data_IF_647423326135
#
_entry.id   IF_647423326135
#
_cell.length_a   1.000
_cell.length_b   1.000
_cell.length_c   1.000
_cell.angle_alpha   90.00
_cell.angle_beta   90.00
_cell.angle_gamma   90.00
#
_symmetry.space_group_name_H-M   'P 1'
#
loop_
_entity.id
_entity.type
_entity.pdbx_description
1 polymer ?
#
# COMPACT_ATOMS: atom_id res chain seq x y z
N UNK A 1 -50.70 -57.54 76.40
CA UNK A 1 -51.47 -57.67 74.71
C UNK A 1 -51.18 -56.69 74.32
N UNK A 2 -50.94 -57.70 72.73
CA UNK A 2 -50.25 -57.17 71.29
C UNK A 2 -49.14 -56.06 71.36
N UNK A 3 -48.03 -56.47 71.35
CA UNK A 3 -46.76 -55.75 70.68
C UNK A 3 -47.16 -55.47 69.07
N UNK A 4 -47.39 -54.29 68.79
CA UNK A 4 -46.82 -54.41 66.92
C UNK A 4 -45.29 -53.52 66.94
N UNK A 5 -44.87 -54.29 65.87
CA UNK A 5 -43.55 -54.16 65.27
C UNK A 5 -43.62 -53.20 64.59
N UNK A 6 -42.52 -51.95 64.54
CA UNK A 6 -42.29 -50.93 63.31
C UNK A 6 -41.07 -51.73 62.88
N UNK A 7 -40.85 -51.43 61.49
CA UNK A 7 -39.78 -52.30 60.94
C UNK A 7 -38.82 -50.70 60.98
N UNK A 8 -37.31 -50.85 60.94
CA UNK A 8 -36.25 -49.77 60.92
C UNK A 8 -36.26 -49.49 59.20
N UNK A 9 -36.12 -48.33 58.94
CA UNK A 9 -36.19 -48.05 57.86
C UNK A 9 -34.39 -47.06 57.53
N UNK A 10 -33.97 -48.08 56.49
CA UNK A 10 -32.91 -47.75 56.39
C UNK A 10 -32.22 -45.93 56.34
N UNK A 11 -31.40 -46.00 56.80
CA UNK A 11 -30.28 -44.52 56.03
C UNK A 11 -30.20 -44.53 54.77
N UNK A 12 -30.38 -43.35 53.90
CA UNK A 12 -29.78 -43.31 52.38
C UNK A 12 -29.45 -42.20 52.84
N UNK A 13 -28.27 -42.04 52.50
CA UNK A 13 -26.89 -41.23 52.28
C UNK A 13 -27.44 -40.56 51.06
N UNK A 14 -28.11 -39.41 50.89
CA UNK A 14 -27.64 -38.25 49.74
C UNK A 14 -25.72 -38.16 49.49
N UNK A 15 -25.54 -38.65 48.17
CA UNK A 15 -24.61 -38.10 47.86
C UNK A 15 -24.69 -36.86 46.81
N UNK A 16 -24.48 -35.99 47.49
CA UNK A 16 -24.56 -34.63 46.04
C UNK A 16 -23.27 -34.71 45.47
N UNK A 17 -23.42 -35.26 44.74
CA UNK A 17 -22.69 -35.14 42.91
C UNK A 17 -22.32 -33.10 42.95
N UNK A 18 -21.46 -32.62 43.08
CA UNK A 18 -21.26 -31.63 42.85
C UNK A 18 -20.41 -31.36 41.42
N UNK A 19 -21.74 -31.19 40.13
CA UNK A 19 -20.66 -31.05 38.56
C UNK A 19 -19.62 -29.85 38.99
N UNK A 20 -18.80 -29.94 39.26
CA UNK A 20 -17.80 -28.39 38.44
C UNK A 20 -18.19 -28.64 36.84
N UNK A 21 -18.37 -27.85 36.17
CA UNK A 21 -18.34 -26.98 34.46
C UNK A 21 -17.26 -26.26 35.15
N UNK A 22 -16.33 -26.77 34.67
CA UNK A 22 -14.97 -25.79 34.17
C UNK A 22 -15.67 -25.43 32.53
N UNK A 23 -15.64 -24.17 33.12
CA UNK A 23 -15.80 -22.74 31.84
C UNK A 23 -14.16 -23.06 31.23
N UNK A 24 -14.23 -23.91 30.12
CA UNK A 24 -12.97 -24.11 28.99
C UNK A 24 -13.18 -22.43 28.59
N UNK A 25 -12.16 -21.49 28.62
CA UNK A 25 -12.16 -20.30 27.95
C UNK A 25 -11.25 -20.42 27.08
N UNK A 26 -12.33 -20.62 25.34
CA UNK A 26 -11.86 -21.12 24.68
C UNK A 26 -11.36 -19.15 24.05
N UNK A 27 -9.77 -19.32 24.41
CA UNK A 27 -9.11 -18.18 23.56
C UNK A 27 -9.61 -18.60 21.95
N UNK A 28 -10.46 -17.25 21.48
CA UNK A 28 -10.34 -17.10 20.14
C UNK A 28 -8.93 -17.35 19.38
N UNK A 29 -8.67 -18.28 18.55
CA UNK A 29 -8.11 -18.11 17.81
C UNK A 29 -7.33 -16.68 17.70
N UNK A 30 -5.91 -16.46 18.11
CA UNK A 30 -5.44 -15.47 17.45
C UNK A 30 -5.21 -15.62 15.57
N UNK A 31 -5.68 -14.75 15.34
CA UNK A 31 -5.42 -14.64 14.18
C UNK A 31 -4.68 -14.85 13.06
N UNK A 32 -3.89 -16.05 12.75
CA UNK A 32 -2.62 -16.02 12.08
C UNK A 32 -1.71 -14.91 11.66
N UNK A 33 -1.22 -15.00 12.34
CA UNK A 33 0.38 -13.97 11.76
C UNK A 33 0.68 -14.66 10.39
N UNK A 34 -0.11 -15.42 9.85
CA UNK A 34 0.55 -16.49 8.60
C UNK A 34 0.05 -15.90 7.10
N UNK A 35 -0.73 -14.75 6.99
CA UNK A 35 -1.30 -14.25 6.08
C UNK A 35 -0.63 -12.76 5.41
N UNK A 36 0.52 -12.63 6.37
CA UNK A 36 1.14 -11.15 5.60
C UNK A 36 2.48 -11.61 5.47
N UNK A 37 2.80 -12.43 3.74
CA UNK A 37 3.64 -13.30 4.00
C UNK A 37 4.40 -12.42 2.88
N UNK A 38 6.15 -11.93 3.62
CA UNK A 38 7.36 -11.40 2.79
C UNK A 38 8.00 -12.36 1.74
N UNK A 39 7.90 -12.15 0.32
CA UNK A 39 8.53 -13.29 -0.52
C UNK A 39 10.02 -12.18 -0.85
N UNK A 40 10.65 -13.46 -0.70
CA UNK A 40 12.59 -12.85 -0.94
C UNK A 40 12.48 -12.50 -2.42
N UNK A 41 12.40 -11.29 -3.42
CA UNK A 41 12.35 -11.20 -4.16
C UNK A 41 14.06 -10.91 -4.84
N UNK A 42 15.18 -10.93 -4.20
CA UNK A 42 16.78 -10.80 -4.30
C UNK A 42 17.02 -10.84 -3.14
N UNK A 43 18.83 -11.15 -3.36
CA UNK A 43 19.48 -10.89 -2.02
C UNK A 43 18.90 -9.75 -1.33
N UNK A 44 18.28 -9.99 -0.16
CA UNK A 44 18.40 -9.17 1.25
C UNK A 44 16.74 -8.24 0.88
N UNK A 45 16.61 -8.49 -0.49
CA UNK A 45 15.23 -7.40 -0.51
C UNK A 45 13.28 -8.61 -0.80
N UNK A 46 13.14 -8.17 0.56
CA UNK A 46 12.04 -9.03 0.60
C UNK A 46 10.58 -7.87 0.57
N UNK A 47 9.65 -8.33 -0.26
CA UNK A 47 8.61 -7.75 -0.52
C UNK A 47 6.70 -8.35 -0.28
N UNK A 48 6.10 -7.64 -0.15
CA UNK A 48 4.68 -7.84 -0.29
C UNK A 48 4.05 -7.73 -0.68
N UNK A 49 2.97 -8.17 -1.58
CA UNK A 49 1.89 -7.97 -2.43
C UNK A 49 0.42 -7.93 -1.57
N UNK A 50 0.32 -6.50 -2.11
CA UNK A 50 -0.87 -6.09 -1.67
C UNK A 50 -1.81 -6.68 -2.73
N UNK A 51 -3.71 -6.93 -2.23
CA UNK A 51 -4.77 -6.79 -3.33
C UNK A 51 -4.60 -6.11 -4.05
N UNK A 52 -4.68 -6.50 -5.16
CA UNK A 52 -5.33 -5.86 -6.69
C UNK A 52 -6.72 -5.64 -6.36
N UNK A 53 -7.07 -5.05 -5.39
CA UNK A 53 -8.85 -4.83 -5.51
C UNK A 53 -9.10 -3.27 -4.72
N UNK A 54 -9.88 -2.74 -4.59
CA UNK A 54 -10.52 -1.29 -3.84
C UNK A 54 -10.18 -1.91 -2.21
N UNK A 55 -9.42 -0.49 -1.36
CA UNK A 55 -9.78 -0.42 -0.16
C UNK A 55 -11.42 -0.97 0.79
N UNK A 56 -11.18 -1.93 1.45
CA UNK A 56 -12.24 -1.96 2.36
C UNK A 56 -11.81 -2.52 3.86
N UNK A 57 -12.59 -2.77 4.69
CA UNK A 57 -12.67 -3.12 6.11
C UNK A 57 -12.14 -4.57 6.47
N UNK A 58 -12.00 -5.34 4.96
CA UNK A 58 -11.56 -6.90 5.45
C UNK A 58 -9.97 -6.64 5.24
N UNK A 59 -9.83 -6.23 3.61
CA UNK A 59 -7.84 -5.92 3.37
C UNK A 59 -7.60 -4.77 4.81
N UNK A 60 -8.75 -4.07 5.09
CA UNK A 60 -7.64 -3.08 5.90
C UNK A 60 -6.93 -2.23 5.01
N UNK A 61 -7.15 -1.83 3.61
CA UNK A 61 -6.20 -0.95 2.98
C UNK A 61 -4.63 -2.05 2.39
N UNK A 62 -5.00 -3.21 2.78
CA UNK A 62 -3.63 -4.14 2.25
C UNK A 62 -3.98 -4.54 0.72
N UNK A 63 -3.92 -2.87 -0.46
CA UNK A 63 -3.73 -2.96 -1.54
C UNK A 63 -2.90 -2.55 -2.17
N UNK A 64 -1.50 -2.12 -1.04
CA UNK A 64 -0.12 -1.55 -2.07
C UNK A 64 0.89 -2.60 -1.92
N UNK A 65 2.17 -2.59 -2.79
CA UNK A 65 2.93 -3.24 -2.26
C UNK A 65 3.86 -2.66 -1.77
N UNK A 66 4.16 -3.46 -0.48
CA UNK A 66 5.25 -3.31 0.24
C UNK A 66 6.94 -3.77 0.42
N UNK A 67 7.98 -2.96 0.84
CA UNK A 67 9.25 -3.98 0.62
C UNK A 67 9.97 -3.33 1.63
N UNK A 68 11.52 -4.49 2.50
CA UNK A 68 12.01 -4.14 2.98
C UNK A 68 13.36 -4.41 2.58
N UNK A 69 14.71 -3.36 2.39
CA UNK A 69 16.18 -3.70 1.86
C UNK A 69 16.92 -3.91 3.24
N UNK A 70 17.75 -4.79 3.11
CA UNK A 70 18.41 -5.16 4.88
C UNK A 70 20.21 -4.86 3.69
N UNK A 71 20.51 -4.09 4.58
CA UNK A 71 22.20 -4.02 4.65
C UNK A 71 23.00 -4.41 6.30
N UNK A 72 24.12 -3.98 5.93
CA UNK A 72 25.08 -4.63 7.05
C UNK A 72 24.17 -3.66 8.69
N UNK A 73 24.34 -2.48 8.70
CA UNK A 73 23.92 -1.70 9.98
C UNK A 73 22.67 -1.58 10.23
N UNK A 74 21.70 -2.11 9.12
CA UNK A 74 20.57 -1.67 9.03
C UNK A 74 19.10 -2.50 8.39
N UNK A 75 18.04 -1.39 8.10
CA UNK A 75 17.36 -1.92 6.58
C UNK A 75 16.34 -0.73 6.67
N UNK A 76 15.93 -0.05 5.54
CA UNK A 76 15.21 0.20 4.27
C UNK A 76 13.68 -0.44 4.51
N UNK A 77 12.37 0.65 4.77
CA UNK A 77 11.05 0.28 4.96
C UNK A 77 11.14 0.93 3.89
N UNK A 78 10.03 0.59 2.39
CA UNK A 78 9.80 1.09 1.45
C UNK A 78 8.23 0.87 1.84
N UNK A 79 7.14 2.38 1.67
CA UNK A 79 5.66 2.37 2.33
C UNK A 79 5.86 1.70 3.35
N UNK A 80 4.06 1.68 4.10
CA UNK A 80 3.88 0.76 5.18
C UNK A 80 2.68 0.19 5.10
N UNK A 81 2.09 1.02 4.55
CA UNK A 81 0.40 0.16 4.12
C UNK A 81 -1.01 1.01 4.24
N UNK A 82 -1.80 0.51 4.25
CA UNK A 82 -3.53 1.50 4.18
C UNK A 82 -3.63 1.60 5.56
N UNK A 83 -3.19 0.96 6.74
CA UNK A 83 -4.03 0.76 8.10
C UNK A 83 -2.81 0.60 8.87
N UNK A 84 -3.07 1.08 10.21
CA UNK A 84 -1.89 0.64 11.39
C UNK A 84 -1.70 -0.75 11.93
N UNK A 85 -2.94 -1.24 11.11
CA UNK A 85 -2.99 -2.87 11.81
C UNK A 85 -1.84 -3.26 10.66
N UNK A 86 -1.83 -3.24 9.17
CA UNK A 86 -1.46 -3.69 7.78
C UNK A 86 0.19 -3.40 8.02
N UNK A 87 0.23 -2.07 8.76
CA UNK A 87 1.82 -1.65 9.08
C UNK A 87 2.61 -2.85 10.29
N UNK A 88 1.77 -2.84 10.94
CA UNK A 88 2.04 -4.07 12.65
C UNK A 88 2.16 -5.63 12.00
N UNK A 89 1.63 -5.78 10.96
CA UNK A 89 1.85 -6.91 10.31
C UNK A 89 2.92 -7.08 9.02
N UNK A 90 3.19 -6.27 8.73
CA UNK A 90 4.34 -5.81 7.75
C UNK A 90 6.08 -6.02 8.70
N UNK A 91 5.67 -5.13 9.71
CA UNK A 91 6.55 -4.98 10.51
C UNK A 91 6.95 -6.36 11.71
N UNK A 92 6.00 -7.39 12.19
CA UNK A 92 5.65 -8.20 12.57
C UNK A 92 6.32 -9.30 11.65
N UNK A 93 6.35 -9.46 10.17
CA UNK A 93 6.99 -10.41 9.03
C UNK A 93 8.40 -9.40 8.93
N UNK A 94 8.64 -8.12 9.07
CA UNK A 94 10.49 -7.89 9.40
C UNK A 94 11.22 -8.57 10.16
N UNK A 95 10.36 -8.55 11.62
CA UNK A 95 11.33 -8.85 12.57
C UNK A 95 11.13 -10.22 12.93
N UNK A 96 10.44 -11.36 12.17
CA UNK A 96 10.64 -12.90 11.54
C UNK A 96 11.58 -13.11 10.63
N UNK A 97 12.42 -11.62 10.24
CA UNK A 97 13.42 -12.09 8.81
C UNK A 97 14.73 -11.54 9.88
N UNK A 98 14.86 -10.60 10.46
CA UNK A 98 15.89 -9.89 10.72
C UNK A 98 15.70 -9.08 12.28
N UNK A 99 16.30 -9.08 13.25
CA UNK A 99 16.54 -8.43 14.50
C UNK A 99 17.23 -6.77 14.22
N UNK A 100 17.54 -6.42 13.21
CA UNK A 100 18.40 -5.31 12.38
C UNK A 100 17.73 -4.23 12.81
N UNK A 101 18.00 -3.10 13.37
CA UNK A 101 17.43 -1.77 13.20
C UNK A 101 16.94 -1.42 11.95
N UNK A 102 15.54 -0.56 12.03
CA UNK A 102 15.03 -0.07 10.94
C UNK A 102 15.85 1.15 10.70
N UNK A 103 16.42 2.06 9.75
CA UNK A 103 17.55 2.84 9.72
C UNK A 103 16.11 4.00 8.84
N UNK A 104 15.07 3.59 8.22
CA UNK A 104 14.68 4.75 7.11
C UNK A 104 13.26 3.91 7.12
N UNK A 105 12.25 4.66 6.63
CA UNK A 105 10.96 4.46 6.31
C UNK A 105 10.56 5.21 5.05
N UNK A 106 10.42 4.31 4.03
CA UNK A 106 10.55 5.43 2.87
C UNK A 106 9.44 5.39 2.57
N UNK A 107 8.66 6.54 2.27
CA UNK A 107 7.01 7.13 1.82
C UNK A 107 7.36 7.15 0.10
N UNK A 108 6.94 6.35 -0.60
CA UNK A 108 6.76 6.76 -2.53
C UNK A 108 6.19 8.14 -2.35
N UNK A 109 5.15 8.42 -1.91
CA UNK A 109 4.00 9.04 -1.86
C UNK A 109 3.32 9.71 -0.48
N UNK A 110 2.11 10.00 -0.89
CA UNK A 110 1.15 10.53 0.37
C UNK A 110 -0.16 9.44 0.04
N UNK A 111 -0.67 8.92 -0.47
CA UNK A 111 -1.94 8.14 -0.69
C UNK A 111 -2.15 7.33 0.74
N UNK A 112 -3.05 6.96 0.98
CA UNK A 112 -3.25 6.30 2.25
C UNK A 112 -3.02 4.75 2.19
N UNK A 113 -2.88 3.90 1.18
CA UNK A 113 -2.39 2.35 1.22
C UNK A 113 -0.71 2.25 0.99
N UNK A 114 -0.05 3.94 0.91
CA UNK A 114 1.02 3.58 1.64
C UNK A 114 1.62 4.44 2.60
N UNK A 115 1.04 5.55 3.24
CA UNK A 115 1.64 5.78 4.18
C UNK A 115 0.38 5.78 6.18
N UNK A 116 -0.28 5.29 5.64
CA UNK A 116 -1.41 5.27 6.88
C UNK A 116 -0.98 3.99 7.86
N UNK A 117 0.17 2.93 7.66
CA UNK A 117 0.85 2.67 8.72
C UNK A 117 1.83 2.60 9.32
N UNK A 118 2.63 3.66 8.63
CA UNK A 118 3.33 4.69 9.63
C UNK A 118 3.73 5.04 10.64
N UNK A 119 2.41 5.10 11.63
CA UNK A 119 2.81 5.10 12.84
C UNK A 119 3.14 3.58 13.63
N UNK A 120 3.14 2.54 12.92
CA UNK A 120 3.26 1.24 13.65
C UNK A 120 5.02 1.23 13.46
N UNK A 121 5.86 2.15 12.62
CA UNK A 121 7.02 2.05 12.38
C UNK A 121 7.96 3.56 12.98
N UNK A 122 6.79 4.24 13.84
CA UNK A 122 7.02 5.50 14.70
C UNK A 122 8.00 5.50 15.74
N UNK A 123 9.18 4.95 15.56
CA UNK A 123 9.42 4.59 17.18
C UNK A 123 11.08 5.28 16.93
N UNK A 124 11.84 5.26 18.18
CA UNK A 124 13.13 6.53 18.08
C UNK A 124 14.22 5.39 16.93
N UNK A 125 14.74 6.27 16.31
CA UNK A 125 15.71 5.51 15.89
C UNK A 125 15.22 5.59 14.45
N UNK A 126 13.67 5.33 13.92
CA UNK A 126 13.54 5.41 12.32
C UNK A 126 13.42 7.10 11.90
N UNK A 127 14.24 7.06 11.36
CA UNK A 127 14.19 8.05 9.98
C UNK A 127 13.20 8.10 8.80
N UNK A 128 12.27 9.16 8.88
CA UNK A 128 10.88 8.87 7.68
C UNK A 128 11.66 9.91 6.83
N UNK A 129 11.58 9.45 5.18
CA UNK A 129 12.33 9.95 4.11
C UNK A 129 11.28 10.35 2.82
N UNK A 130 11.07 11.25 2.36
CA UNK A 130 10.32 11.53 1.27
C UNK A 130 10.48 12.36 0.69
N UNK A 131 9.70 12.70 -1.05
CA UNK A 131 9.92 14.02 -1.53
C UNK A 131 9.90 15.26 -0.44
N UNK A 132 10.28 16.25 -0.98
CA UNK A 132 10.41 17.66 -0.80
C UNK A 132 9.02 17.96 -0.68
N UNK A 133 7.75 17.68 -1.41
CA UNK A 133 6.51 18.27 -1.44
C UNK A 133 5.89 17.14 -0.26
N UNK A 134 6.25 15.92 -0.15
CA UNK A 134 5.41 14.93 0.35
C UNK A 134 4.56 16.28 2.08
N UNK A 135 5.51 16.73 2.86
CA UNK A 135 4.64 17.13 3.94
C UNK A 135 3.62 18.28 3.33
N UNK A 136 3.71 18.89 2.77
CA UNK A 136 2.92 19.68 2.04
C UNK A 136 1.27 18.67 1.59
N UNK A 137 2.05 17.59 0.69
CA UNK A 137 0.13 17.15 -0.01
C UNK A 137 -0.05 16.57 1.35
N UNK A 138 0.42 16.10 2.48
CA UNK A 138 -0.15 15.42 3.57
C UNK A 138 -1.11 16.47 4.63
N UNK A 139 -0.38 17.69 4.71
CA UNK A 139 -1.19 18.80 5.00
C UNK A 139 -2.34 19.45 4.53
N UNK A 140 -2.22 18.84 2.97
CA UNK A 140 -3.52 19.42 2.34
C UNK A 140 -4.60 18.70 2.36
N UNK A 141 -4.17 17.15 2.23
CA UNK A 141 -5.06 16.17 1.97
C UNK A 141 -5.09 15.39 3.25
N UNK A 142 -4.36 15.28 3.57
CA UNK A 142 -4.58 13.88 5.14
C UNK A 142 -5.68 14.13 5.63
N UNK A 143 -6.32 15.27 6.19
CA UNK A 143 -7.98 15.77 6.95
C UNK A 143 -9.28 14.95 6.13
N UNK A 144 -8.77 15.12 4.59
CA UNK A 144 -9.37 14.53 4.02
C UNK A 144 -10.07 12.84 3.67
N UNK A 145 -8.28 12.08 3.15
CA UNK A 145 -7.91 11.25 3.81
C UNK A 145 -8.85 10.33 4.98
N UNK A 146 -7.99 10.93 6.48
CA UNK A 146 -9.07 10.31 7.50
C UNK A 146 -10.56 10.41 7.44
N UNK A 147 -10.90 11.16 6.95
CA UNK A 147 -12.41 11.58 6.71
C UNK A 147 -12.97 10.48 5.55
N UNK A 148 -12.17 10.84 4.51
CA UNK A 148 -12.85 9.30 3.69
C UNK A 148 -13.12 7.74 3.99
N UNK A 149 -11.50 7.67 4.44
CA UNK A 149 -10.83 6.45 4.76
C UNK A 149 -11.90 5.62 6.35
N UNK A 150 -12.39 6.90 7.41
CA UNK A 150 -13.32 6.35 8.25
C UNK A 150 -14.18 5.60 7.72
N UNK A 151 -14.92 5.91 6.54
CA UNK A 151 -15.96 5.23 5.82
C UNK A 151 -15.89 3.96 5.17
N UNK A 152 -14.68 3.90 4.70
CA UNK A 152 -13.99 2.33 3.76
C UNK A 152 -13.88 1.29 4.95
N UNK A 153 -12.45 2.40 5.98
CA UNK A 153 -12.04 0.93 6.58
C UNK A 153 -12.63 0.93 8.63
N UNK A 154 -13.96 1.95 8.65
CA UNK A 154 -14.18 1.68 10.08
C UNK A 154 -13.38 2.89 11.22
N UNK A 155 -13.66 2.95 12.28
CA UNK A 155 -13.61 4.06 13.25
C UNK A 155 -12.42 3.73 13.76
N UNK A 156 -12.22 2.43 13.75
CA UNK A 156 -11.33 1.62 14.91
C UNK A 156 -9.99 1.88 14.10
N UNK A 157 -9.94 1.20 12.78
CA UNK A 157 -8.70 1.37 11.96
C UNK A 157 -8.08 2.83 11.73
N UNK A 158 -8.98 3.78 11.97
CA UNK A 158 -8.61 5.44 11.51
C UNK A 158 -7.91 6.04 12.78
N UNK A 159 -8.41 5.86 13.54
CA UNK A 159 -8.33 6.24 15.36
C UNK A 159 -7.26 6.04 15.31
N UNK A 160 -6.27 5.10 15.38
CA UNK A 160 -4.48 5.15 15.40
C UNK A 160 -4.11 5.75 14.21
N UNK A 161 -4.69 5.76 13.15
CA UNK A 161 -3.80 6.33 12.00
C UNK A 161 -3.06 7.99 12.53
N UNK A 162 -1.64 7.79 12.38
CA UNK A 162 -0.75 9.26 12.44
C UNK A 162 0.00 9.45 11.54
N UNK A 163 -0.50 10.89 10.60
CA UNK A 163 0.30 10.87 9.25
C UNK A 163 1.54 11.54 10.27
N UNK A 164 2.87 10.47 9.55
CA UNK A 164 3.89 10.67 9.73
C UNK A 164 4.45 11.83 8.91
N UNK A 165 5.53 13.30 9.44
CA UNK A 165 5.90 13.81 8.54
C UNK A 165 7.28 13.25 7.95
N UNK A 166 7.82 13.31 6.90
CA UNK A 166 9.09 12.60 6.87
C UNK A 166 10.33 13.91 7.41
N UNK A 167 11.29 12.97 7.62
CA UNK A 167 12.68 14.42 8.39
C UNK A 167 13.65 14.43 7.62
N UNK A 168 13.45 13.67 6.27
CA UNK A 168 14.43 13.81 5.47
C UNK A 168 13.56 13.76 4.21
N UNK A 169 14.10 14.56 3.42
CA UNK A 169 13.44 15.13 2.49
C UNK A 169 14.34 15.10 1.05
N UNK A 170 13.78 14.67 0.24
CA UNK A 170 14.57 14.56 -1.84
C UNK A 170 14.08 15.56 -2.29
N UNK A 171 15.07 16.26 -2.70
CA UNK A 171 14.66 17.63 -3.81
C UNK A 171 14.86 16.91 -5.25
N UNK A 172 15.56 16.33 -5.37
CA UNK A 172 16.31 15.88 -7.07
C UNK A 172 16.24 14.49 -6.77
N UNK A 173 17.80 13.94 -6.24
CA UNK A 173 18.59 12.69 -5.74
C UNK A 173 18.99 12.59 -4.61
N UNK A 174 18.92 11.75 -3.85
CA UNK A 174 19.41 11.08 -2.56
C UNK A 174 20.06 9.90 -2.50
N UNK A 175 20.99 9.52 -2.10
CA UNK A 175 21.92 8.08 -1.64
C UNK A 175 21.44 7.60 -0.18
N UNK A 176 21.16 6.71 0.39
CA UNK A 176 20.61 5.99 1.65
C UNK A 176 21.81 5.07 2.24
N UNK A 177 22.28 4.79 2.98
CA UNK A 177 23.66 4.19 3.40
C UNK A 177 23.13 3.02 4.20
N UNK A 178 23.25 1.85 3.91
CA UNK A 178 22.73 0.66 4.73
C UNK A 178 23.78 -0.17 5.26
N UNK A 179 25.11 0.86 5.12
CA UNK A 179 26.18 0.09 5.93
C UNK A 179 27.33 -0.63 4.80
N UNK A 180 26.85 -1.79 3.80
CA UNK A 180 27.36 -2.46 2.77
C UNK A 180 26.38 -2.15 1.43
N UNK A 181 25.38 -1.78 1.66
CA UNK A 181 24.48 -1.32 0.74
C UNK A 181 23.78 0.24 0.60
N UNK A 182 23.90 0.58 -0.80
CA UNK A 182 23.68 2.27 -0.65
C UNK A 182 21.68 2.14 -1.56
N UNK A 183 21.00 2.81 -1.85
CA UNK A 183 20.05 2.87 -1.83
C UNK A 183 19.60 4.31 -2.63
N UNK A 184 19.90 4.97 -4.02
CA UNK A 184 19.47 5.80 -4.71
C UNK A 184 18.19 6.29 -4.74
N UNK A 185 17.56 7.26 -4.31
CA UNK A 185 16.60 8.10 -4.12
C UNK A 185 17.02 8.97 -4.98
N UNK A 186 15.46 9.04 -6.30
CA UNK A 186 15.16 10.38 -7.22
C UNK A 186 13.65 10.74 -7.34
N UNK A 187 13.25 11.86 -6.74
CA UNK A 187 12.25 12.66 -6.80
C UNK A 187 12.13 12.88 -8.09
N UNK A 188 10.78 12.79 -8.85
CA UNK A 188 9.97 12.89 -9.71
C UNK A 188 9.27 14.34 -9.96
N UNK A 189 8.98 15.13 -11.06
CA UNK A 189 8.16 15.82 -11.39
C UNK A 189 6.90 15.48 -11.25
N UNK A 190 5.49 16.14 -11.20
CA UNK A 190 4.18 15.67 -10.53
C UNK A 190 3.73 14.67 -11.75
N UNK A 191 3.42 13.72 -11.35
CA UNK A 191 2.93 12.57 -12.28
C UNK A 191 1.69 11.65 -11.87
N UNK A 192 1.87 10.58 -11.20
CA UNK A 192 0.75 9.73 -10.50
C UNK A 192 0.41 11.16 -9.19
N UNK A 193 0.99 11.61 -8.66
CA UNK A 193 0.88 12.88 -7.77
C UNK A 193 2.10 14.09 -7.77
N UNK A 194 2.04 14.76 -6.93
CA UNK A 194 3.19 15.91 -7.21
C UNK A 194 4.17 16.23 -5.85
N UNK A 195 4.37 14.07 -5.34
CA UNK A 195 5.16 13.89 -4.55
C UNK A 195 5.81 12.65 -4.97
N UNK A 196 5.70 12.16 -5.97
CA UNK A 196 6.43 10.60 -6.52
C UNK A 196 7.98 11.08 -6.09
N UNK A 197 8.27 9.72 -5.39
CA UNK A 197 9.55 9.40 -5.35
C UNK A 197 9.71 8.00 -5.65
N UNK A 198 11.20 7.26 -6.23
CA UNK A 198 11.56 6.20 -6.71
C UNK A 198 12.93 5.49 -5.85
N UNK A 199 12.66 4.39 -5.81
CA UNK A 199 13.95 3.92 -4.89
C UNK A 199 14.67 2.83 -5.82
N UNK A 200 15.85 3.05 -6.18
CA UNK A 200 16.73 2.01 -6.57
C UNK A 200 17.97 1.70 -6.09
N UNK A 201 18.30 0.00 -5.87
CA UNK A 201 19.18 -0.43 -5.39
C UNK A 201 20.09 -1.19 -5.96
N UNK A 202 20.86 -0.69 -6.50
CA UNK A 202 21.96 -0.79 -7.34
C UNK A 202 22.76 -1.91 -7.28
N UNK A 203 22.83 -2.93 -6.18
CA UNK A 203 23.11 -4.05 -5.40
C UNK A 203 22.35 -5.05 -6.49
N UNK A 204 21.32 -4.85 -6.40
CA UNK A 204 20.26 -6.41 -7.07
C UNK A 204 19.81 -5.74 -8.28
N UNK A 205 19.64 -4.49 -8.56
CA UNK A 205 19.38 -3.47 -9.77
C UNK A 205 17.68 -3.88 -10.02
N UNK A 206 17.65 -3.35 -8.42
CA UNK A 206 15.77 -3.33 -8.27
C UNK A 206 15.67 -2.37 -7.96
N UNK A 207 14.04 -2.01 -9.09
CA UNK A 207 13.63 -0.50 -8.87
C UNK A 207 12.33 -0.62 -7.98
N UNK A 208 11.98 -0.26 -7.21
CA UNK A 208 10.93 0.40 -6.51
C UNK A 208 10.21 1.67 -6.69
N UNK A 209 8.86 1.41 -7.38
CA UNK A 209 8.94 2.82 -8.19
C UNK A 209 7.85 3.27 -7.57
N UNK A 210 6.73 3.04 -6.89
CA UNK A 210 5.67 3.34 -5.97
C UNK A 210 4.62 3.28 -7.40
N UNK A 211 4.33 4.24 -7.51
CA UNK A 211 2.13 4.37 -7.93
C UNK A 211 2.98 4.93 -9.48
N UNK A 212 4.29 5.02 -9.62
CA UNK A 212 4.50 5.58 -11.01
C UNK A 212 4.68 4.75 -11.99
N UNK A 213 4.62 2.91 -11.37
CA UNK A 213 4.32 1.88 -11.61
C UNK A 213 3.10 1.35 -11.89
N UNK A 214 2.01 1.12 -12.18
CA UNK A 214 1.14 -0.33 -11.41
C UNK A 214 0.97 -1.37 -13.11
N UNK A 215 0.82 -2.67 -12.43
CA UNK A 215 1.03 -4.08 -13.65
C UNK A 215 -0.25 -4.41 -13.06
N UNK A 216 -1.13 -4.59 -14.28
CA UNK A 216 -2.33 -5.99 -14.21
C UNK A 216 -3.43 -4.86 -13.63
N UNK A 217 -3.20 -3.73 -12.71
CA UNK A 217 -4.20 -2.86 -12.28
C UNK A 217 -4.01 -1.52 -12.77
N UNK A 218 -5.03 -0.92 -13.07
CA UNK A 218 -5.30 0.35 -13.80
C UNK A 218 -4.75 1.74 -12.94
N UNK A 219 -3.56 2.42 -13.89
CA UNK A 219 -3.14 3.47 -13.41
C UNK A 219 -3.86 4.51 -12.60
N UNK A 220 -3.65 4.85 -11.55
CA UNK A 220 -4.55 5.84 -11.10
C UNK A 220 -4.21 7.56 -11.28
N UNK A 221 -4.68 8.46 -12.17
CA UNK A 221 -3.86 9.75 -11.61
C UNK A 221 -4.48 10.66 -11.39
N UNK A 222 -3.67 10.88 -10.58
CA UNK A 222 -3.94 12.71 -9.15
C UNK A 222 -3.47 13.91 -9.21
N UNK A 223 -2.23 13.43 -10.15
CA UNK A 223 -1.06 14.60 -10.75
C UNK A 223 -1.13 15.00 -11.39
N UNK A 224 -0.76 14.35 -12.88
CA UNK A 224 0.00 14.90 -14.13
C UNK A 224 0.07 14.07 -15.21
N UNK A 225 -1.27 14.00 -16.22
CA UNK A 225 -0.83 12.70 -17.03
C UNK A 225 0.11 12.75 -18.32
N UNK A 226 0.16 14.28 -17.99
CA UNK A 226 1.37 15.06 -19.46
C UNK A 226 2.60 15.07 -18.64
N UNK A 227 3.13 15.10 -17.69
CA UNK A 227 3.98 14.66 -16.50
C UNK A 227 4.35 13.26 -16.48
N UNK A 228 3.33 12.68 -16.44
CA UNK A 228 3.52 11.36 -16.37
C UNK A 228 4.80 10.62 -17.71
N UNK A 229 3.41 11.75 -18.40
CA UNK A 229 3.68 10.32 -19.99
C UNK A 229 5.52 11.34 -20.51
N UNK A 230 5.27 12.39 -19.88
CA UNK A 230 6.98 13.10 -20.16
C UNK A 230 8.12 12.40 -19.27
N UNK A 231 7.97 11.94 -18.63
CA UNK A 231 8.95 11.13 -17.66
C UNK A 231 8.89 9.75 -17.88
N UNK A 232 8.44 8.93 -18.68
CA UNK A 232 8.34 7.49 -18.60
C UNK A 232 9.78 7.37 -19.26
N UNK A 233 10.65 7.74 -20.27
CA UNK A 233 11.64 7.55 -21.08
C UNK A 233 12.25 7.91 -19.92
N UNK A 234 12.54 8.74 -19.59
CA UNK A 234 13.92 9.24 -18.23
C UNK A 234 13.38 7.95 -16.86
N UNK A 235 12.21 7.54 -16.61
CA UNK A 235 12.10 6.05 -15.68
C UNK A 235 12.73 5.18 -16.41
N UNK A 236 12.33 4.82 -17.48
CA UNK A 236 13.06 3.01 -18.12
C UNK A 236 14.02 3.49 -18.27
N UNK A 237 15.35 4.61 -18.24
CA UNK A 237 16.85 4.54 -18.19
C UNK A 237 17.25 4.49 -17.30
N UNK A 238 16.56 3.79 -15.73
CA UNK A 238 17.24 4.03 -14.57
C UNK A 238 17.24 2.07 -14.87
N UNK A 239 18.73 1.64 -14.67
CA UNK A 239 19.65 0.95 -15.24
C UNK A 239 19.24 -0.41 -14.42
N UNK A 240 18.25 -0.29 -13.82
CA UNK A 240 17.43 -1.55 -13.03
C UNK A 240 17.07 -3.22 -14.09
N UNK A 241 16.64 -4.11 -13.79
CA UNK A 241 16.41 -5.32 -14.18
C UNK A 241 15.02 -5.92 -13.74
N UNK A 242 14.74 -5.32 -12.47
CA UNK A 242 13.18 -5.98 -12.09
C UNK A 242 12.74 -4.76 -11.95
N UNK A 243 11.53 -4.03 -11.57
CA UNK A 243 10.48 -3.37 -10.75
C UNK A 243 9.48 -4.37 -9.60
N UNK A 244 9.72 -3.27 -8.45
CA UNK A 244 8.51 -3.62 -7.40
C UNK A 244 7.59 -2.47 -8.00
N UNK A 245 6.49 -2.37 -8.70
CA UNK A 245 5.23 -1.56 -8.71
C UNK A 245 4.69 -1.62 -7.05
N UNK A 246 3.78 0.06 -7.49
CA UNK A 246 3.33 0.40 -6.30
C UNK A 246 2.20 -0.60 -6.18
N UNK A 247 1.27 -1.45 -7.23
CA UNK A 247 0.44 -2.41 -6.93
C UNK A 247 0.74 -3.48 -8.35
N UNK A 248 0.22 -4.21 -8.20
CA UNK A 248 0.27 -5.64 -8.89
C UNK A 248 1.43 -6.89 -8.64
N UNK A 249 1.84 -7.28 -9.50
CA UNK A 249 2.74 -8.38 -9.86
C UNK A 249 4.08 -7.77 -8.49
N UNK A 250 4.80 -8.64 -8.01
CA UNK A 250 6.16 -8.88 -7.26
C UNK A 250 7.33 -9.18 -8.45
N UNK A 251 8.19 -8.18 -8.14
CA UNK A 251 9.53 -8.37 -9.39
C UNK A 251 8.89 -8.60 -10.87
N UNK A 252 8.52 -7.39 -11.82
CA UNK A 252 8.69 -7.50 -13.10
C UNK A 252 9.38 -6.85 -14.09
N UNK A 253 9.54 -7.56 -15.38
CA UNK A 253 11.25 -7.21 -16.25
C UNK A 253 11.11 -5.79 -16.31
N UNK A 254 12.08 -5.10 -16.23
CA UNK A 254 12.49 -3.49 -16.52
C UNK A 254 13.00 -3.39 -17.76
N UNK A 255 12.79 -2.21 -18.84
CA UNK A 255 11.79 -1.80 -18.34
C UNK A 255 10.53 -2.22 -19.01
N UNK A 256 10.67 -3.56 -19.25
CA UNK A 256 9.38 -3.95 -20.18
C UNK A 256 7.85 -3.49 -19.46
N UNK A 257 7.69 -3.38 -17.87
CA UNK A 257 6.60 -3.23 -16.94
C UNK A 257 6.15 -2.10 -17.75
N UNK A 258 6.77 -1.01 -17.89
CA UNK A 258 5.71 0.63 -18.91
C UNK A 258 5.22 0.01 -19.91
N UNK A 259 5.28 -1.24 -21.00
CA UNK A 259 4.53 -1.02 -21.93
C UNK A 259 3.46 -0.69 -21.79
N UNK A 260 2.62 -1.31 -20.49
CA UNK A 260 1.04 -1.36 -20.61
C UNK A 260 0.33 0.07 -19.73
N UNK A 261 1.10 0.54 -19.52
CA UNK A 261 0.74 1.79 -18.89
C UNK A 261 0.96 2.35 -19.67
N UNK A 262 2.22 2.69 -20.70
CA UNK A 262 2.19 3.71 -21.84
C UNK A 262 1.64 3.95 -22.50
N UNK A 263 0.84 2.78 -22.86
CA UNK A 263 -0.29 2.42 -23.98
C UNK A 263 -1.56 2.93 -23.37
N UNK A 264 -1.95 2.62 -22.26
CA UNK A 264 -3.35 3.03 -21.90
C UNK A 264 -3.05 4.58 -21.73
N UNK A 265 -2.17 5.35 -21.20
CA UNK A 265 -1.91 6.69 -21.26
C UNK A 265 -1.52 7.49 -23.09
N UNK A 266 -1.30 7.25 -23.68
CA UNK A 266 -1.25 7.43 -25.06
C UNK A 266 -2.48 7.63 -25.84
N UNK A 267 -2.86 5.93 -25.21
CA UNK A 267 -4.40 5.90 -25.87
C UNK A 267 -6.09 6.76 -24.82
N UNK A 268 -5.78 6.86 -23.96
CA UNK A 268 -6.49 7.81 -23.09
C UNK A 268 -5.91 9.31 -23.33
N UNK A 269 -4.55 9.84 -23.66
CA UNK A 269 -4.76 11.09 -23.88
C UNK A 269 -5.61 11.56 -25.84
N UNK A 270 -4.83 10.49 -26.53
CA UNK A 270 -5.30 10.22 -27.98
C UNK A 270 -7.04 10.75 -27.86
N UNK A 271 -8.12 9.89 -26.81
CA UNK A 271 -9.30 10.05 -26.89
C UNK A 271 -9.48 11.45 -26.48
N UNK A 272 -9.09 11.97 -25.39
CA UNK A 272 -9.43 13.33 -24.78
C UNK A 272 -8.97 14.23 -25.78
N UNK A 273 -7.80 14.15 -26.44
CA UNK A 273 -7.81 15.00 -27.86
C UNK A 273 -8.78 15.34 -28.47
N UNK A 274 -8.97 14.08 -28.92
CA UNK A 274 -9.97 13.99 -30.20
C UNK A 274 -11.47 14.65 -29.73
N UNK A 275 -12.04 14.29 -28.23
CA UNK A 275 -13.40 15.02 -27.55
C UNK A 275 -12.72 16.40 -27.94
N UNK A 276 -11.95 16.98 -27.16
CA UNK A 276 -11.50 18.84 -27.18
C UNK A 276 -11.72 18.75 -28.68
N UNK A 277 -11.20 18.41 -29.71
CA UNK A 277 -11.15 18.85 -31.15
C UNK A 277 -13.05 19.38 -31.35
N UNK A 278 -13.80 17.72 -30.87
CA UNK A 278 -14.96 17.52 -31.35
C UNK A 278 -15.65 18.71 -30.62
N UNK A 279 -15.50 19.34 -29.95
CA UNK A 279 -16.23 20.24 -28.27
C UNK A 279 -17.01 19.38 -27.87
N UNK A 280 -16.78 18.10 -27.52
CA UNK A 280 -17.62 16.88 -26.55
C UNK A 280 -17.37 17.41 -25.45
N UNK A 281 -18.35 17.59 -24.48
CA UNK A 281 -18.36 17.71 -22.79
C UNK A 281 -18.01 16.54 -22.46
N UNK A 282 -17.04 16.77 -21.15
CA UNK A 282 -16.33 16.33 -20.39
C UNK A 282 -16.59 14.76 -20.10
N UNK A 283 -17.96 14.45 -19.55
CA UNK A 283 -18.52 13.76 -18.85
C UNK A 283 -18.80 12.93 -20.29
N UNK A 284 -19.44 12.74 -21.06
CA UNK A 284 -19.47 12.11 -22.51
C UNK A 284 -18.11 11.42 -22.82
N UNK A 285 -16.95 12.57 -22.85
CA UNK A 285 -15.22 11.85 -23.12
C UNK A 285 -14.84 11.41 -21.95
N UNK A 286 -15.36 11.22 -20.83
CA UNK A 286 -14.82 10.19 -19.49
C UNK A 286 -15.44 9.01 -19.73
N UNK A 287 -16.72 9.17 -19.89
CA UNK A 287 -17.32 7.63 -20.52
C UNK A 287 -16.85 6.87 -21.54
N UNK A 288 -16.44 7.35 -22.56
CA UNK A 288 -16.03 6.63 -23.70
C UNK A 288 -14.56 6.90 -23.61
N UNK A 289 -13.41 7.71 -23.21
CA UNK A 289 -12.33 7.32 -23.29
C UNK A 289 -11.77 6.08 -23.32
N UNK A 290 -10.63 5.95 -23.52
CA UNK A 290 -9.62 4.25 -23.20
C UNK A 290 -10.43 2.96 -23.37
N UNK A 291 -11.91 3.01 -23.99
CA UNK A 291 -13.02 1.65 -24.02
C UNK A 291 -12.29 0.81 -24.25
N UNK A 292 -11.33 0.87 -25.15
CA UNK A 292 -10.60 -0.16 -25.87
C UNK A 292 -9.59 -0.82 -24.63
N UNK A 293 -9.16 -0.19 -23.83
CA UNK A 293 -8.57 -0.63 -22.57
C UNK A 293 -9.40 -1.50 -21.29
N UNK A 294 -10.51 -1.41 -21.40
CA UNK A 294 -11.04 -2.06 -20.52
C UNK A 294 -10.50 -3.75 -20.11
N UNK A 295 -10.66 -4.49 -21.19
CA UNK A 295 -10.50 -5.67 -20.66
C UNK A 295 -8.78 -6.56 -20.49
N UNK A 296 -7.78 -5.06 -20.37
CA UNK A 296 -6.83 -5.77 -20.51
C UNK A 296 -6.16 -5.42 -18.71
N UNK A 297 -7.05 -4.52 -17.80
CA UNK A 297 -6.95 -3.84 -16.79
C UNK A 297 -7.96 -4.42 -15.54
N UNK A 298 -7.32 -4.57 -14.65
CA UNK A 298 -8.28 -4.89 -13.46
C UNK A 298 -8.75 -3.34 -12.85
N UNK A 299 -9.77 -2.97 -12.40
CA UNK A 299 -10.53 -1.95 -11.85
C UNK A 299 -10.25 -0.78 -13.00
N UNK A 300 -10.68 -1.19 -13.93
CA UNK A 300 -10.84 -0.63 -14.96
C UNK A 300 -11.99 0.75 -15.02
N UNK A 301 -13.31 -0.27 -14.45
CA UNK A 301 -14.52 0.39 -14.19
C UNK A 301 -14.60 1.33 -12.90
N UNK A 302 -13.73 1.10 -12.08
CA UNK A 302 -13.47 1.76 -10.48
C UNK A 302 -13.02 3.39 -11.29
N UNK A 303 -11.54 3.38 -11.85
CA UNK A 303 -10.41 4.35 -12.18
C UNK A 303 -10.77 4.92 -13.48
N UNK A 304 -10.96 4.62 -14.61
CA UNK A 304 -11.01 4.88 -16.00
C UNK A 304 -11.92 6.59 -16.16
N UNK A 305 -13.13 6.48 -15.69
CA UNK A 305 -13.84 7.53 -15.76
C UNK A 305 -13.36 8.73 -15.33
N UNK A 306 -12.43 8.91 -13.91
CA UNK A 306 -11.58 9.36 -13.53
C UNK A 306 -10.41 9.93 -14.09
N UNK A 307 -9.84 8.90 -14.67
CA UNK A 307 -8.48 9.41 -14.95
C UNK A 307 -8.96 10.35 -16.50
N UNK A 308 -10.01 10.02 -16.82
CA UNK A 308 -10.63 10.36 -18.14
C UNK A 308 -11.06 12.38 -17.90
N UNK A 309 -11.50 12.14 -16.85
CA UNK A 309 -12.42 13.56 -16.37
C UNK A 309 -10.85 14.16 -15.67
N UNK A 310 -9.77 13.84 -15.16
CA UNK A 310 -8.68 14.61 -14.89
C UNK A 310 -7.69 15.03 -16.21
N UNK A 311 -7.65 13.87 -16.77
CA UNK A 311 -7.12 14.25 -18.30
C UNK A 311 -7.74 15.33 -19.21
N UNK A 312 -9.02 15.34 -18.81
CA UNK A 312 -10.10 16.47 -19.88
C UNK A 312 -9.47 17.56 -19.48
N UNK A 313 -9.57 17.45 -18.05
CA UNK A 313 -9.37 19.20 -17.20
C UNK A 313 -7.86 19.61 -17.69
N UNK A 314 -6.69 18.85 -17.91
CA UNK A 314 -5.64 19.02 -17.85
C UNK A 314 -5.17 19.36 -19.54
N UNK A 315 -5.93 19.05 -20.20
CA UNK A 315 -5.90 19.43 -21.59
C UNK A 315 -6.65 20.11 -22.71
N UNK A 316 -7.47 20.47 -21.51
CA UNK A 316 -8.10 21.58 -21.66
C UNK A 316 -7.75 22.96 -21.46
N UNK A 317 -7.24 22.86 -20.54
CA UNK A 317 -6.23 24.23 -19.81
C UNK A 317 -5.10 24.82 -20.12
N UNK A 318 -4.41 23.30 -20.88
CA UNK A 318 -2.80 23.91 -21.16
C UNK A 318 -2.81 22.45 -22.24
N UNK A 319 -3.22 23.31 -23.41
CA UNK A 319 -3.23 22.34 -24.90
C UNK A 319 -2.03 21.90 -25.42
#
# INVERSE_FOLDING_TARGET
MVQRNIPDLARRRLVLAALAICWGSAAAPAARAADFALQQIAPGVYAHQGAVAEEDAINQGDIANLAVVIGARGLAVIDAGGSVAVGRRFLAAIRAITDKPILYLINTHEHPDHVFGDAAFATPGVAFVGHKNLPRALAARGAFYLKRFRSILGDEAIREVRLVTPTILVDKEMTLDLGDRKLVLQAWPPAHTDCDLTIYDPETRTLFAGDLVFSGHLPVIDGSIKGWLGLLDALAAIPALWVVPGHGPLSEPWPAALADERRYFERLKKDIEAALASGEDMRRAADAAAASERDKWRLFDDYNARNAAAAYAEFEWDP
#
